data_IF_093785213266
#
_entry.id   IF_093785213266
#
_cell.length_a   1.000
_cell.length_b   1.000
_cell.length_c   1.000
_cell.angle_alpha   90.00
_cell.angle_beta   90.00
_cell.angle_gamma   90.00
#
_symmetry.space_group_name_H-M   'P 1'
#
loop_
_entity.id
_entity.type
_entity.pdbx_description
1 polymer ?
#
# COMPACT_ATOMS: atom_id res chain seq x y z
N UNK A 1 -16.91 19.31 0.07
CA UNK A 1 -17.14 18.28 1.45
C UNK A 1 -16.80 16.92 0.86
N UNK A 2 -15.34 17.17 0.92
CA UNK A 2 -14.21 15.97 -0.10
C UNK A 2 -14.73 14.26 0.82
N UNK A 3 -15.23 13.22 0.08
CA UNK A 3 -15.76 12.29 0.88
C UNK A 3 -14.11 11.35 0.95
N UNK A 4 -14.09 11.01 2.09
CA UNK A 4 -13.12 10.10 2.88
C UNK A 4 -13.14 9.13 2.11
N UNK A 5 -12.06 8.65 1.71
CA UNK A 5 -11.47 7.26 0.56
C UNK A 5 -12.75 6.17 1.45
N UNK A 6 -13.15 5.69 0.62
CA UNK A 6 -14.44 4.20 1.32
C UNK A 6 -13.09 3.14 1.88
N UNK A 7 -12.93 3.07 2.82
CA UNK A 7 -12.12 2.37 3.13
C UNK A 7 -12.86 0.18 2.75
N UNK A 8 -12.75 0.06 1.62
CA UNK A 8 -13.01 -0.86 0.95
C UNK A 8 -12.69 -2.24 1.89
N UNK A 9 -13.62 -2.76 3.15
CA UNK A 9 -13.22 -4.07 3.52
C UNK A 9 -12.83 -5.40 2.92
N UNK A 10 -11.61 -5.93 2.85
CA UNK A 10 -11.24 -7.15 2.24
C UNK A 10 -12.16 -7.93 2.24
N UNK A 11 -13.05 -8.65 1.08
CA UNK A 11 -13.80 -9.73 1.75
C UNK A 11 -13.45 -10.76 1.83
N UNK A 12 -11.98 -10.92 1.42
CA UNK A 12 -11.43 -12.65 2.02
C UNK A 12 -9.92 -12.19 1.76
N UNK A 13 -9.22 -12.98 2.58
CA UNK A 13 -7.49 -12.82 2.02
C UNK A 13 -7.37 -12.57 0.55
N UNK A 14 -6.01 -11.64 0.92
CA UNK A 14 -5.59 -11.64 -0.94
C UNK A 14 -4.84 -13.18 -1.35
N UNK A 15 -5.26 -13.45 -2.79
CA UNK A 15 -4.62 -14.86 -3.38
C UNK A 15 -3.58 -14.34 -3.67
N UNK A 16 -2.96 -15.75 -4.11
CA UNK A 16 -1.42 -15.37 -4.89
C UNK A 16 -1.15 -15.00 -6.32
N UNK A 17 -2.31 -14.14 -6.54
CA UNK A 17 -2.84 -13.97 -7.97
C UNK A 17 -2.53 -12.17 -7.51
N UNK A 18 -3.38 -11.98 -6.45
CA UNK A 18 -3.62 -10.85 -5.95
C UNK A 18 -2.41 -10.05 -5.40
N UNK A 19 -1.62 -11.20 -4.50
CA UNK A 19 -0.38 -10.63 -4.45
C UNK A 19 0.74 -10.77 -5.33
N UNK A 20 0.76 -11.06 -6.21
CA UNK A 20 1.63 -10.72 -7.77
C UNK A 20 1.37 -9.54 -8.34
N UNK A 21 0.13 -9.23 -8.14
CA UNK A 21 -0.10 -8.70 -8.58
C UNK A 21 0.18 -6.83 -8.09
N UNK A 22 0.19 -6.87 -6.95
CA UNK A 22 0.51 -6.29 -5.87
C UNK A 22 2.32 -5.68 -6.12
N UNK A 23 2.82 -6.67 -6.09
CA UNK A 23 4.38 -6.64 -5.89
C UNK A 23 4.56 -6.36 -7.49
N UNK A 24 4.06 -6.19 -8.26
CA UNK A 24 4.84 -6.04 -9.95
C UNK A 24 4.20 -4.36 -9.80
N UNK A 25 3.00 -3.99 -9.11
CA UNK A 25 3.06 -2.66 -8.87
C UNK A 25 4.16 -1.87 -8.22
N UNK A 26 4.22 -2.72 -7.18
CA UNK A 26 5.44 -1.79 -5.84
C UNK A 26 6.95 -1.53 -6.73
N UNK A 27 7.14 -3.02 -7.60
CA UNK A 27 8.36 -3.07 -7.92
C UNK A 27 8.35 -2.01 -9.21
N UNK A 28 6.99 -1.76 -9.95
CA UNK A 28 7.55 -0.93 -11.39
C UNK A 28 6.69 0.37 -11.14
N UNK A 29 6.21 1.11 -9.85
CA UNK A 29 5.69 2.15 -9.54
C UNK A 29 6.09 2.73 -8.39
N UNK A 30 6.14 2.17 -7.19
CA UNK A 30 6.94 2.59 -6.08
C UNK A 30 8.20 2.65 -5.67
N UNK A 31 8.57 1.38 -5.78
CA UNK A 31 10.72 1.45 -5.93
C UNK A 31 10.95 2.74 -6.53
N UNK A 32 10.74 2.18 -7.80
CA UNK A 32 11.74 3.78 -8.57
C UNK A 32 11.26 5.01 -8.10
N UNK A 33 10.73 5.09 -7.53
CA UNK A 33 10.33 6.59 -6.55
C UNK A 33 10.54 6.45 -5.40
N UNK A 34 11.36 5.73 -4.61
CA UNK A 34 11.96 5.91 -3.16
C UNK A 34 10.76 4.96 -2.27
N UNK A 35 9.79 4.27 -3.18
CA UNK A 35 8.84 3.00 -2.08
C UNK A 35 9.61 1.94 -1.51
N UNK A 36 8.08 1.17 -1.34
CA UNK A 36 8.87 0.18 -0.83
C UNK A 36 8.28 -1.72 -1.57
N UNK A 37 8.81 -2.37 -1.45
CA UNK A 37 8.76 -3.65 -2.22
C UNK A 37 7.94 -4.44 -1.69
N UNK A 38 7.37 -5.66 -1.92
CA UNK A 38 5.96 -5.90 -1.76
C UNK A 38 7.06 -6.71 0.21
N UNK A 39 7.83 -7.26 -0.09
CA UNK A 39 9.04 -7.89 0.66
C UNK A 39 8.90 -6.64 2.10
N UNK A 40 9.57 -5.77 2.16
CA UNK A 40 9.91 -4.92 2.47
C UNK A 40 8.38 -4.12 3.56
N UNK A 41 7.43 -3.86 2.49
CA UNK A 41 6.05 -3.61 3.04
C UNK A 41 5.51 -4.32 4.41
N UNK A 42 5.79 -5.81 3.85
CA UNK A 42 5.53 -7.05 5.02
C UNK A 42 6.15 -7.23 6.19
N UNK A 43 7.55 -6.67 6.09
CA UNK A 43 7.80 -6.30 7.71
C UNK A 43 7.44 -5.19 7.94
N UNK A 44 7.41 -4.06 7.49
CA UNK A 44 6.72 -2.47 7.93
C UNK A 44 5.39 -3.10 8.59
N UNK A 45 4.71 -3.55 8.17
CA UNK A 45 3.00 -4.16 8.55
C UNK A 45 3.27 -5.02 10.03
N UNK A 46 4.13 -5.90 9.66
CA UNK A 46 5.05 -6.53 11.14
C UNK A 46 5.22 -5.70 12.35
N UNK A 47 5.93 -4.69 11.89
CA UNK A 47 6.52 -3.77 12.93
C UNK A 47 5.49 -3.33 13.34
N UNK A 48 5.02 -2.56 12.33
CA UNK A 48 3.46 -1.59 12.99
C UNK A 48 2.70 -2.39 13.75
N UNK A 49 2.32 -3.89 13.50
CA UNK A 49 1.46 -4.57 14.35
C UNK A 49 1.95 -4.86 15.86
N UNK A 50 3.55 -5.03 15.91
CA UNK A 50 3.78 -5.44 17.07
C UNK A 50 4.53 -4.51 17.99
N UNK A 51 4.42 -2.86 17.50
CA UNK A 51 4.62 -1.74 17.68
C UNK A 51 3.79 -1.28 19.20
N UNK A 52 4.47 -0.86 20.24
CA UNK A 52 3.24 -0.25 21.26
C UNK A 52 2.70 0.71 21.25
N UNK A 53 3.00 1.32 19.90
CA UNK A 53 1.64 2.82 19.44
C UNK A 53 1.42 2.61 18.04
N UNK A 54 0.14 3.06 17.88
CA UNK A 54 -0.49 3.30 16.97
C UNK A 54 0.08 4.16 16.25
N UNK A 55 0.60 3.95 14.93
CA UNK A 55 1.06 4.91 13.58
C UNK A 55 -0.18 4.72 12.87
N UNK A 56 -0.34 6.37 12.84
CA UNK A 56 -1.89 6.62 11.57
C UNK A 56 -0.85 5.89 10.10
N UNK A 57 -2.39 5.78 8.90
CA UNK A 57 -1.90 5.34 7.97
C UNK A 57 -1.07 6.64 7.01
N UNK A 58 -1.47 7.93 7.30
CA UNK A 58 -1.23 9.02 7.02
C UNK A 58 0.73 9.24 6.96
N UNK A 59 1.04 8.37 8.23
CA UNK A 59 2.29 8.62 8.00
C UNK A 59 3.28 7.31 7.17
N UNK A 60 2.88 6.37 7.36
CA UNK A 60 3.43 4.98 7.00
C UNK A 60 3.19 4.76 5.06
N UNK A 61 1.93 5.23 4.70
CA UNK A 61 1.96 4.96 3.39
C UNK A 61 2.24 5.66 2.48
N UNK A 62 2.73 7.18 2.99
CA UNK A 62 3.78 7.84 1.99
C UNK A 62 5.32 7.24 1.64
N UNK A 63 5.62 6.47 2.82
CA UNK A 63 6.86 5.35 3.14
C UNK A 63 6.49 4.66 2.08
N UNK A 64 5.57 3.38 2.01
CA UNK A 64 5.10 2.24 0.88
C UNK A 64 5.27 3.29 -0.77
N UNK A 65 4.68 4.72 -1.19
CA UNK A 65 4.38 4.55 -1.90
C UNK A 65 5.94 5.08 -2.51
N UNK A 66 6.57 6.16 -2.13
CA UNK A 66 7.79 6.79 -2.11
C UNK A 66 7.06 8.40 -2.55
N UNK A 67 7.63 8.73 -3.76
CA UNK A 67 7.10 10.27 -4.77
C UNK A 67 6.48 9.39 -5.90
N UNK A 68 5.96 8.15 -5.87
CA UNK A 68 4.91 7.44 -6.80
C UNK A 68 3.56 7.98 -6.77
N UNK A 69 3.13 8.76 -8.26
CA UNK A 69 1.91 9.30 -8.33
C UNK A 69 0.61 8.14 -8.95
N UNK A 70 -0.02 7.90 -8.57
CA UNK A 70 -1.33 7.12 -9.53
C UNK A 70 -1.67 8.36 -10.41
N UNK A 71 -1.60 7.21 -11.83
CA UNK A 71 -1.57 7.53 -12.90
C UNK A 71 -3.39 8.36 -13.68
N UNK A 72 -4.22 7.55 -12.62
CA UNK A 72 -5.50 8.25 -12.16
C UNK A 72 -6.14 7.49 -11.23
N UNK A 73 -7.53 7.97 -10.77
CA UNK A 73 -8.26 7.50 -9.62
C UNK A 73 -8.70 6.14 -9.86
N UNK A 74 -8.74 5.78 -11.15
CA UNK A 74 -9.44 4.67 -11.66
C UNK A 74 -8.09 3.00 -11.46
N UNK A 75 -6.96 3.69 -11.61
CA UNK A 75 -5.48 3.11 -10.95
C UNK A 75 -5.84 2.49 -9.66
N UNK A 76 -6.07 3.98 -8.50
CA UNK A 76 -5.96 3.68 -7.54
C UNK A 76 -7.20 2.73 -6.68
N UNK A 77 -8.44 2.94 -7.18
CA UNK A 77 -9.53 2.13 -6.97
C UNK A 77 -9.33 0.79 -7.18
N UNK A 78 -8.05 -0.29 -8.26
CA UNK A 78 -8.17 -1.01 -8.90
C UNK A 78 -7.29 -1.98 -8.53
N UNK A 79 -6.37 -1.39 -7.53
CA UNK A 79 -5.30 -1.89 -6.28
C UNK A 79 -5.67 -2.73 -5.54
#
# INVERSE_FOLDING_TARGET
MDKAPMQRPLKAPLSDRDLKRLEQFLEETCVPEGGLSLESLDGLLCALAIGPELVMPSTWIPMVMGEANFKDESQANTI
#
